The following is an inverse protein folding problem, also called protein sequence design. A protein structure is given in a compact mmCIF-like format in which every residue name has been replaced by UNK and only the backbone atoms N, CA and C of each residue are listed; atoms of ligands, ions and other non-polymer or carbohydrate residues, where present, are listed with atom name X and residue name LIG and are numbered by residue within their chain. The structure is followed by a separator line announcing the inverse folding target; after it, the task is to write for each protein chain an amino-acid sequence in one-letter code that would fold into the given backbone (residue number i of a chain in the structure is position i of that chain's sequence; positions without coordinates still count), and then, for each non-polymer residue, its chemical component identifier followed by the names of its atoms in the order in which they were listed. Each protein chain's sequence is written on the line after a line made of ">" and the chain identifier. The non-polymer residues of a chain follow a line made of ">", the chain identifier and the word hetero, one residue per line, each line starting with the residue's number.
data_IF_534002401648
#
_entry.id   IF_534002401648
#
_cell.length_a   1.000
_cell.length_b   1.000
_cell.length_c   1.000
_cell.angle_alpha   90.00
_cell.angle_beta   90.00
_cell.angle_gamma   90.00
#
_symmetry.space_group_name_H-M   'P 1'
#
loop_
_entity.id
_entity.type
_entity.pdbx_description
1 polymer ?
#
# COMPACT_ATOMS: atom_id res chain seq x y z
N UNK A 1 -8.52 3.00 15.75
CA UNK A 1 -7.56 3.87 14.82
C UNK A 1 -7.77 3.85 13.82
N UNK A 2 -8.12 2.66 12.89
CA UNK A 2 -7.97 2.64 11.80
C UNK A 2 -10.19 3.67 11.46
N UNK A 3 -11.17 2.86 12.32
CA UNK A 3 -12.29 3.60 12.51
C UNK A 3 -12.43 5.17 12.07
N UNK A 4 -11.59 5.79 13.47
CA UNK A 4 -11.44 6.90 13.61
C UNK A 4 -11.00 7.98 12.31
N UNK A 5 -9.54 7.54 12.03
CA UNK A 5 -8.82 7.62 10.40
C UNK A 5 -9.84 7.61 8.93
N UNK A 6 -10.71 6.31 9.41
CA UNK A 6 -11.71 6.12 8.04
C UNK A 6 -12.97 7.50 8.13
N UNK A 7 -13.25 7.92 9.76
CA UNK A 7 -14.28 8.67 9.92
C UNK A 7 -13.56 10.16 9.51
N UNK A 8 -12.55 10.59 9.67
CA UNK A 8 -12.04 11.88 9.46
C UNK A 8 -11.55 11.99 7.61
N UNK A 9 -11.66 10.59 6.74
CA UNK A 9 -11.08 10.54 5.71
C UNK A 9 -12.96 11.10 4.86
N UNK A 10 -13.89 10.44 5.28
CA UNK A 10 -15.30 11.11 4.94
C UNK A 10 -15.65 12.15 5.50
N UNK A 11 -15.05 12.47 6.50
CA UNK A 11 -15.73 13.92 6.97
C UNK A 11 -14.90 14.54 6.11
N UNK A 12 -13.65 14.29 5.43
CA UNK A 12 -12.42 15.92 4.19
C UNK A 12 -13.58 15.21 3.08
N UNK A 13 -14.72 14.35 2.68
CA UNK A 13 -14.84 13.65 0.99
C UNK A 13 -13.66 13.40 0.31
N UNK A 14 -13.14 13.09 0.96
CA UNK A 14 -11.49 11.87 0.06
C UNK A 14 -12.20 11.37 -0.91
N UNK A 15 -11.76 11.68 -2.45
CA UNK A 15 -11.85 10.46 -3.49
C UNK A 15 -10.82 9.51 -3.33
N UNK A 16 -9.55 9.99 -2.87
CA UNK A 16 -7.95 8.80 -3.06
C UNK A 16 -7.81 8.91 -2.32
N UNK A 17 -7.11 8.10 -1.27
CA UNK A 17 -6.01 7.74 -0.76
C UNK A 17 -5.14 6.93 -0.70
N UNK A 18 -3.98 7.40 -0.56
CA UNK A 18 -2.40 7.31 -0.78
C UNK A 18 -1.67 7.26 0.48
N UNK A 19 -1.10 5.10 0.36
CA UNK A 19 -0.55 4.73 0.83
C UNK A 19 0.93 4.75 0.96
N UNK A 20 1.40 6.37 1.20
CA UNK A 20 2.78 6.95 0.93
C UNK A 20 4.20 6.20 2.00
N UNK A 21 3.98 4.82 1.87
CA UNK A 21 5.25 4.05 2.73
C UNK A 21 4.18 3.92 3.86
N UNK A 22 2.98 4.14 4.23
CA UNK A 22 2.20 3.23 5.36
C UNK A 22 2.84 1.88 5.53
N UNK A 23 3.26 1.88 6.70
CA UNK A 23 3.63 0.46 7.25
C UNK A 23 2.92 -0.40 8.69
N UNK A 24 1.75 0.04 8.69
CA UNK A 24 0.36 -0.48 9.25
C UNK A 24 -0.36 -1.13 8.12
N UNK A 25 -0.43 -2.45 8.75
CA UNK A 25 -1.62 -3.11 8.05
C UNK A 25 -3.14 -2.55 7.99
N UNK A 26 -3.89 -2.38 7.63
CA UNK A 26 -5.23 -1.62 7.17
C UNK A 26 -6.17 -3.12 7.45
N UNK A 27 -7.30 -2.73 8.49
CA UNK A 27 -7.99 -3.64 8.99
C UNK A 27 -9.36 -4.15 7.52
N UNK A 28 -9.97 -5.25 7.36
CA UNK A 28 -10.73 -5.80 6.37
C UNK A 28 -12.02 -4.40 6.04
N UNK A 29 -12.10 -4.22 7.24
CA UNK A 29 -13.52 -2.96 7.44
C UNK A 29 -12.66 -1.96 6.68
N UNK A 30 -11.53 -1.52 6.81
CA UNK A 30 -11.03 0.28 6.24
C UNK A 30 -11.26 -0.62 4.83
N UNK A 31 -10.43 -1.43 4.39
CA UNK A 31 -10.18 -1.71 2.75
C UNK A 31 -11.62 -2.03 2.19
N UNK A 32 -12.41 -2.33 2.77
CA UNK A 32 -13.73 -2.41 2.19
C UNK A 32 -14.52 -1.22 2.25
N UNK A 33 -14.77 -0.18 3.31
CA UNK A 33 -14.75 1.12 3.64
C UNK A 33 -15.06 1.92 2.28
N UNK A 34 -13.50 1.66 1.94
CA UNK A 34 -12.58 2.89 0.59
C UNK A 34 -12.31 1.62 -0.60
N UNK A 35 -13.01 1.03 -0.75
CA UNK A 35 -13.20 -0.08 -1.91
C UNK A 35 -12.70 0.59 -3.53
N UNK A 36 -11.46 0.55 -4.06
CA UNK A 36 -11.45 1.36 -5.26
C UNK A 36 -10.70 2.80 -5.12
N UNK A 37 -10.68 3.09 -3.37
CA UNK A 37 -10.67 4.40 -3.59
C UNK A 37 -8.63 4.21 -3.07
N UNK A 38 -8.41 3.00 -2.83
CA UNK A 38 -6.79 3.48 -1.59
C UNK A 38 -5.79 2.92 -2.99
N UNK A 39 -4.60 3.44 -3.06
CA UNK A 39 -3.91 3.67 -3.86
C UNK A 39 -2.10 3.56 -2.92
N UNK A 40 -1.69 2.57 -3.27
CA UNK A 40 -0.35 1.96 -2.41
C UNK A 40 0.74 2.22 -3.76
N UNK A 41 2.04 1.99 -2.27
CA UNK A 41 3.35 2.37 -3.35
C UNK A 41 4.21 1.46 -2.36
N UNK A 42 4.19 0.61 -3.23
CA UNK A 42 5.04 -0.46 -2.93
C UNK A 42 6.61 -0.80 -3.55
N UNK A 43 7.97 -0.81 -2.87
CA UNK A 43 9.13 -0.34 -2.81
C UNK A 43 9.59 -1.71 -3.76
N UNK A 44 8.75 -2.04 -4.96
CA UNK A 44 9.57 -3.02 -5.48
C UNK A 44 8.55 -3.11 -7.16
N UNK A 45 9.75 -3.97 -7.75
CA UNK A 45 9.09 -4.14 -9.03
C UNK A 45 7.67 -5.32 -8.78
N UNK A 46 6.49 -5.13 -8.71
CA UNK A 46 5.83 -6.06 -7.97
C UNK A 46 5.61 -6.87 -9.43
N UNK A 47 5.66 -8.88 -9.23
CA UNK A 47 5.24 -9.56 -7.90
C UNK A 47 6.70 -9.73 -7.19
N UNK A 48 7.72 -9.15 -7.82
CA UNK A 48 9.02 -9.41 -6.99
C UNK A 48 8.98 -8.47 -5.78
N UNK A 49 10.18 -9.35 -4.58
CA UNK A 49 10.29 -8.79 -3.24
C UNK A 49 8.75 -8.28 -2.37
N UNK A 50 7.66 -8.93 -2.62
CA UNK A 50 6.60 -8.57 -1.97
C UNK A 50 7.18 -8.67 -0.25
N UNK A 51 6.37 -7.99 0.67
CA UNK A 51 6.46 -7.63 1.82
C UNK A 51 7.95 -6.53 2.26
N UNK A 52 8.78 -7.35 3.45
CA UNK A 52 9.57 -6.10 3.85
C UNK A 52 10.98 -6.33 3.58
N UNK A 53 11.95 -5.32 3.44
CA UNK A 53 13.19 -5.51 2.71
C UNK A 53 13.84 -5.36 1.62
N UNK A 54 12.63 -5.04 0.51
CA UNK A 54 12.69 -5.21 -0.77
C UNK A 54 13.92 -4.98 -1.63
N UNK A 55 15.03 -3.59 -0.96
CA UNK A 55 16.27 -3.58 -1.58
C UNK A 55 16.94 -4.38 -1.05
N UNK A 56 17.17 -5.05 0.70
CA UNK A 56 18.47 -5.65 0.33
C UNK A 56 18.05 -7.24 -0.57
N UNK A 57 16.64 -7.76 -0.41
CA UNK A 57 16.32 -8.75 -1.05
C UNK A 57 16.99 -8.60 -2.43
N UNK A 58 16.40 -7.48 -3.43
CA UNK A 58 16.54 -7.04 -4.61
C UNK A 58 19.01 -7.08 -4.73
N UNK A 59 18.80 -6.46 -3.97
CA UNK A 59 20.88 -6.36 -3.75
C UNK A 59 21.30 -7.79 -3.34
N UNK A 60 21.18 -8.44 -2.69
CA UNK A 60 21.57 -10.63 -2.46
C UNK A 60 21.11 -10.97 -3.51
N UNK A 61 19.88 -10.51 -3.96
CA UNK A 61 19.94 -11.64 -5.53
C UNK A 61 20.70 -11.31 -6.53
N UNK A 62 21.06 -9.88 -6.68
CA UNK A 62 21.78 -9.71 -7.61
C UNK A 62 21.49 -8.94 -8.91
N UNK A 63 20.26 -8.07 -8.48
CA UNK A 63 19.14 -8.13 -9.42
C UNK A 63 19.91 -6.37 -10.27
N UNK A 64 20.52 -6.09 -11.03
CA UNK A 64 20.45 -4.93 -12.33
C UNK A 64 19.63 -3.51 -11.77
N UNK A 65 18.38 -4.30 -11.73
CA UNK A 65 17.33 -2.98 -11.22
C UNK A 65 16.33 -3.17 -10.15
N UNK A 66 15.97 -1.91 -10.11
CA UNK A 66 14.96 -2.02 -8.94
C UNK A 66 14.27 -0.87 -9.20
N UNK A 67 12.79 -1.08 -8.70
CA UNK A 67 11.99 0.26 -8.61
C UNK A 67 10.91 0.43 -7.90
N UNK A 68 9.49 0.62 -7.94
CA UNK A 68 8.20 0.58 -7.23
C UNK A 68 6.96 -0.02 -8.20
N UNK A 69 6.15 -0.14 -7.75
CA UNK A 69 4.58 -0.51 -8.14
C UNK A 69 3.70 0.67 -7.30
N UNK A 70 2.97 0.65 -8.17
CA UNK A 70 1.55 1.78 -7.39
C UNK A 70 0.99 1.12 -7.97
N UNK A 71 -0.26 0.72 -7.16
CA UNK A 71 -1.73 -0.25 -7.49
C UNK A 71 -2.33 0.02 -6.44
N UNK A 72 -3.57 -0.38 -7.03
CA UNK A 72 -4.91 0.04 -5.95
C UNK A 72 -4.93 -1.32 -5.12
N UNK A 73 -5.36 -0.84 -3.64
CA UNK A 73 -5.71 -1.60 -2.88
C UNK A 73 -6.47 -2.76 -2.85
N UNK A 74 -6.77 -4.01 -3.25
CA UNK A 74 -7.62 -5.33 -3.28
C UNK A 74 -7.75 -6.25 -2.38
N UNK A 75 -8.80 -7.04 -1.81
CA UNK A 75 -8.90 -8.23 -1.36
C UNK A 75 -8.69 -9.18 -2.25
N UNK A 76 -7.39 -9.87 -2.30
CA UNK A 76 -7.11 -10.59 -2.81
C UNK A 76 -8.12 -11.97 -2.59
#
# INVERSE_FOLDING_TARGET
>A
MDRHIGDEIDNLGADLIVLAGYMKILSSEFTHRFAGKILNIHPSLLPKYSGLHTYQRAMEAGETEHGMTIHFVNEK
#
